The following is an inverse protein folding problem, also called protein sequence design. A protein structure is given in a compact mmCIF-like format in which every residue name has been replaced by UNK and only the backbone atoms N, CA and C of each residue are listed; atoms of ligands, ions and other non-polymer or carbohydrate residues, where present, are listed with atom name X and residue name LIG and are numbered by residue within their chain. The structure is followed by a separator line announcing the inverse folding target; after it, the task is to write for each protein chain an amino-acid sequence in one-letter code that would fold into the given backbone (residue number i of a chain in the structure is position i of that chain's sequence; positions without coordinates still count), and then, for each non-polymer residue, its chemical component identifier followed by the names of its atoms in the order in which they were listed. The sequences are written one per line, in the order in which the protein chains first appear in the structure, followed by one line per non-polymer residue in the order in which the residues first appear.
data_IF_991431354379
#
_entry.id   IF_991431354379
#
_cell.length_a   1.000
_cell.length_b   1.000
_cell.length_c   1.000
_cell.angle_alpha   90.00
_cell.angle_beta   90.00
_cell.angle_gamma   90.00
#
_symmetry.space_group_name_H-M   'P 1'
#
loop_
_entity.id
_entity.type
_entity.pdbx_description
1 polymer ?
#
# COMPACT_ATOMS: atom_id res chain seq x y z
N UNK A 1 0.71 35.20 4.20
CA UNK A 1 0.78 33.95 4.52
C UNK A 1 1.57 33.73 5.65
N UNK A 2 2.84 34.12 6.11
CA UNK A 2 3.56 33.69 7.00
C UNK A 2 3.85 34.72 8.03
N UNK A 3 3.07 35.56 8.45
CA UNK A 3 2.37 36.02 9.51
C UNK A 3 1.59 35.27 10.36
N UNK A 4 1.00 34.34 9.97
CA UNK A 4 -0.15 33.57 10.46
C UNK A 4 0.42 32.09 11.44
N UNK A 5 0.39 32.31 12.58
CA UNK A 5 0.27 30.77 13.36
C UNK A 5 -0.51 30.18 13.11
N UNK A 6 -1.30 29.83 12.57
CA UNK A 6 -2.61 29.05 12.00
C UNK A 6 -3.08 29.68 10.70
N UNK A 7 -3.41 28.19 9.88
CA UNK A 7 -3.92 28.14 8.22
C UNK A 7 -5.18 26.92 8.25
N UNK A 8 -6.24 27.39 8.10
CA UNK A 8 -7.42 26.59 7.39
C UNK A 8 -7.80 26.53 6.17
N UNK A 9 -7.71 25.30 5.86
CA UNK A 9 -7.70 25.40 4.46
C UNK A 9 -9.19 24.38 4.45
N UNK A 10 -9.51 25.28 3.51
CA UNK A 10 -11.32 24.86 3.25
C UNK A 10 -11.28 24.47 1.77
N UNK A 11 -10.91 23.06 1.23
CA UNK A 11 -11.42 23.16 -0.44
C UNK A 11 -12.60 22.69 -0.69
N UNK A 12 -13.25 22.41 -1.65
CA UNK A 12 -14.37 21.86 -2.35
C UNK A 12 -14.53 20.60 -2.15
N UNK A 13 -14.79 19.88 -1.51
CA UNK A 13 -14.93 18.47 -2.10
C UNK A 13 -13.88 17.52 -2.69
N UNK A 14 -14.56 17.95 -4.38
CA UNK A 14 -13.95 17.31 -5.32
C UNK A 14 -12.49 17.12 -5.24
N UNK A 15 -11.88 18.68 -4.46
CA UNK A 15 -10.51 19.01 -4.46
C UNK A 15 -9.72 19.04 -3.36
N UNK A 16 -9.80 17.93 -2.02
CA UNK A 16 -9.57 18.19 -0.99
C UNK A 16 -8.00 17.21 -0.79
N UNK A 17 -8.18 16.56 -2.05
CA UNK A 17 -6.52 15.97 -2.38
C UNK A 17 -5.88 16.85 -2.50
N UNK A 18 -5.55 18.60 -3.31
CA UNK A 18 -5.28 19.36 -3.98
C UNK A 18 -4.61 20.27 -2.28
N UNK A 19 -5.68 20.25 -0.74
CA UNK A 19 -5.43 20.86 0.35
C UNK A 19 -4.44 20.02 1.15
N UNK A 20 -3.99 18.90 1.21
CA UNK A 20 -2.92 18.26 1.27
C UNK A 20 -1.58 18.77 1.04
N UNK A 21 -0.91 19.02 -0.21
CA UNK A 21 -0.19 19.47 -0.77
C UNK A 21 -0.08 21.36 -0.84
N UNK A 22 -1.14 21.65 -0.76
CA UNK A 22 -0.84 23.22 -0.58
C UNK A 22 -0.32 23.56 0.79
N UNK A 23 -1.05 22.77 2.13
CA UNK A 23 -0.73 22.49 3.08
C UNK A 23 1.04 21.67 3.85
N UNK A 24 1.59 21.09 2.81
CA UNK A 24 3.14 21.11 2.59
C UNK A 24 3.61 22.32 2.01
N UNK A 25 3.46 22.69 0.90
CA UNK A 25 3.41 24.37 0.85
C UNK A 25 4.10 25.46 2.21
N UNK A 26 2.55 25.05 2.40
CA UNK A 26 2.46 26.38 3.74
C UNK A 26 3.44 26.06 4.82
N UNK A 27 3.96 25.14 5.27
CA UNK A 27 4.03 24.12 6.37
C UNK A 27 3.55 23.84 7.06
N UNK A 28 3.07 22.38 6.99
CA UNK A 28 2.26 21.44 7.26
C UNK A 28 1.65 22.43 8.81
N UNK A 29 2.51 21.93 9.73
CA UNK A 29 2.82 22.04 11.06
C UNK A 29 1.29 23.25 11.73
N UNK A 30 1.29 23.92 10.62
CA UNK A 30 0.30 24.86 10.82
C UNK A 30 -0.89 25.01 10.59
N UNK A 31 -1.11 24.14 9.55
CA UNK A 31 -2.35 24.02 8.98
C UNK A 31 -3.65 23.19 9.44
N UNK A 32 -4.36 23.36 9.02
CA UNK A 32 -5.94 22.67 9.99
C UNK A 32 -6.58 22.47 7.97
N UNK A 33 -7.07 21.26 7.74
CA UNK A 33 -8.00 20.93 6.53
C UNK A 33 -9.21 20.88 7.48
N UNK A 34 -9.97 21.74 6.76
CA UNK A 34 -11.63 21.72 7.30
C UNK A 34 -12.02 20.52 6.51
N UNK A 35 -12.53 19.38 7.17
CA UNK A 35 -13.32 18.20 6.06
C UNK A 35 -15.05 18.64 6.21
N UNK A 36 -15.39 19.04 5.29
CA UNK A 36 -16.68 19.20 4.94
C UNK A 36 -17.47 19.31 3.59
N UNK A 37 -18.31 19.17 3.48
CA UNK A 37 -19.09 18.91 1.61
C UNK A 37 -19.27 20.27 1.43
N UNK A 38 -20.04 20.87 1.80
CA UNK A 38 -20.16 22.55 1.62
C UNK A 38 -19.04 23.54 2.20
N UNK A 39 -19.23 24.27 1.04
CA UNK A 39 -18.20 25.50 0.93
C UNK A 39 -18.29 26.67 2.33
N UNK A 40 -17.84 27.28 3.11
CA UNK A 40 -18.37 28.45 3.49
C UNK A 40 -19.10 29.49 2.76
N UNK A 41 -19.56 29.68 1.72
CA UNK A 41 -20.31 30.55 1.14
C UNK A 41 -21.64 29.91 0.78
N UNK A 42 -21.84 28.63 0.54
CA UNK A 42 -22.99 27.96 0.06
C UNK A 42 -23.61 27.33 1.85
N UNK A 43 -22.71 27.48 2.82
CA UNK A 43 -23.18 27.69 4.44
C UNK A 43 -23.83 29.05 4.87
N UNK A 44 -22.92 29.88 4.43
CA UNK A 44 -23.38 31.40 3.91
C UNK A 44 -25.10 31.72 3.62
N UNK A 45 -25.12 31.24 2.94
CA UNK A 45 -26.21 31.40 1.89
C UNK A 45 -27.52 30.96 2.23
N UNK A 46 -26.81 29.77 3.41
CA UNK A 46 -28.83 29.11 3.69
C UNK A 46 -28.47 29.41 4.97
N UNK A 47 -27.88 30.62 5.77
CA UNK A 47 -28.07 30.69 6.78
C UNK A 47 -27.28 29.87 7.98
N UNK A 48 -26.38 28.87 8.03
CA UNK A 48 -26.37 28.40 8.15
C UNK A 48 -24.38 28.62 8.63
N UNK A 49 -24.73 29.96 9.63
CA UNK A 49 -23.09 30.53 10.00
C UNK A 49 -22.79 29.35 11.39
N UNK A 50 -23.27 28.84 12.06
CA UNK A 50 -22.83 28.26 12.98
C UNK A 50 -22.07 27.41 12.57
N UNK A 51 -22.70 26.61 11.76
CA UNK A 51 -21.85 25.44 11.02
C UNK A 51 -20.68 25.83 10.61
N UNK A 52 -20.46 27.03 10.08
CA UNK A 52 -18.87 27.38 9.51
C UNK A 52 -18.11 27.65 10.79
N UNK A 53 -18.61 27.89 12.00
CA UNK A 53 -17.46 28.21 13.02
C UNK A 53 -17.35 26.91 13.58
N UNK A 54 -18.07 25.83 13.95
CA UNK A 54 -17.98 24.48 14.15
C UNK A 54 -17.06 23.49 13.22
N UNK A 55 -16.85 23.68 12.11
CA UNK A 55 -16.45 23.25 11.18
C UNK A 55 -14.66 23.57 10.98
N UNK A 56 -14.80 25.07 11.33
CA UNK A 56 -13.04 25.28 12.04
C UNK A 56 -12.76 25.02 12.91
N UNK A 57 -13.36 24.96 14.20
CA UNK A 57 -12.96 24.41 15.78
C UNK A 57 -12.79 23.11 15.98
N UNK A 58 -13.67 22.69 15.83
CA UNK A 58 -14.13 21.07 15.66
C UNK A 58 -13.74 19.71 15.09
N UNK A 59 -14.20 20.57 13.88
CA UNK A 59 -14.00 19.30 12.64
C UNK A 59 -12.96 19.37 11.83
N UNK A 60 -12.14 20.71 12.34
CA UNK A 60 -10.72 20.62 11.32
C UNK A 60 -9.79 19.93 11.88
N UNK A 61 -8.94 19.06 10.89
CA UNK A 61 -8.10 18.47 11.16
C UNK A 61 -6.80 18.78 10.87
N UNK A 62 -5.52 18.77 12.30
CA UNK A 62 -4.75 19.65 11.54
C UNK A 62 -3.51 18.41 11.19
N UNK A 63 -3.20 19.17 9.98
CA UNK A 63 -1.90 18.40 9.35
C UNK A 63 -0.58 17.98 10.25
N UNK A 64 -0.11 16.67 9.37
CA UNK A 64 1.22 16.37 10.12
C UNK A 64 1.98 15.88 9.20
N UNK A 65 3.21 16.34 9.38
CA UNK A 65 4.16 15.88 8.65
C UNK A 65 3.65 14.32 7.64
N UNK A 66 4.48 14.02 6.43
CA UNK A 66 4.20 12.91 6.08
C UNK A 66 5.16 12.00 6.58
N UNK A 67 4.55 10.70 7.01
CA UNK A 67 5.28 9.77 8.05
C UNK A 67 4.53 9.58 9.19
N UNK A 68 3.92 10.19 9.96
CA UNK A 68 3.61 10.42 11.11
C UNK A 68 2.22 10.32 11.30
N UNK A 69 1.62 8.67 11.72
CA UNK A 69 -0.01 8.34 12.25
C UNK A 69 0.00 8.27 13.11
N UNK A 70 -0.77 8.95 13.92
CA UNK A 70 -1.18 8.60 15.46
C UNK A 70 -1.62 6.92 15.74
N UNK A 71 -1.61 6.82 16.57
CA UNK A 71 -1.67 5.26 17.53
C UNK A 71 -3.68 4.79 17.08
N UNK A 72 -4.17 5.75 17.56
CA UNK A 72 -5.89 5.77 17.50
C UNK A 72 -6.14 5.88 15.67
N UNK A 73 -5.38 6.41 15.08
CA UNK A 73 -5.29 6.24 13.26
C UNK A 73 -4.91 4.77 13.08
N UNK A 74 -3.84 4.07 13.68
CA UNK A 74 -3.40 3.12 13.04
C UNK A 74 -4.53 1.96 14.06
N UNK A 75 -5.08 2.28 15.23
CA UNK A 75 -5.84 0.92 15.87
C UNK A 75 -7.08 0.50 14.61
N UNK A 76 -7.81 1.51 14.32
CA UNK A 76 -8.74 1.54 13.46
C UNK A 76 -8.37 0.12 12.12
N UNK A 77 -7.67 0.42 11.21
CA UNK A 77 -6.43 -0.18 10.51
C UNK A 77 -6.40 -1.32 10.95
N UNK A 78 -5.29 -2.08 11.81
CA UNK A 78 -5.17 -2.97 12.83
C UNK A 78 -6.36 -3.30 12.97
N UNK A 79 -7.24 -3.01 13.61
CA UNK A 79 -8.53 -3.92 13.45
C UNK A 79 -9.45 -4.31 12.51
N UNK A 80 -8.99 -3.44 11.67
CA UNK A 80 -9.52 -3.84 10.07
C UNK A 80 -8.77 -5.07 9.63
N UNK A 81 -7.57 -5.26 9.89
CA UNK A 81 -6.27 -6.19 9.26
C UNK A 81 -6.43 -7.66 10.47
N UNK A 82 -6.64 -7.32 11.71
CA UNK A 82 -6.98 -8.60 12.46
C UNK A 82 -7.95 -9.60 12.39
N UNK A 83 -9.10 -8.83 11.92
CA UNK A 83 -10.17 -9.34 11.85
C UNK A 83 -10.38 -10.49 10.15
N UNK A 84 -10.23 -9.35 9.22
CA UNK A 84 -10.06 -9.86 7.95
C UNK A 84 -8.92 -10.62 7.05
N UNK A 85 -7.52 -10.71 7.97
CA UNK A 85 -6.67 -10.77 6.79
C UNK A 85 -5.84 -12.03 7.77
N UNK A 86 -6.17 -13.05 7.46
CA UNK A 86 -5.78 -14.29 7.85
C UNK A 86 -4.86 -14.42 6.31
N UNK A 87 -5.32 -13.61 5.32
CA UNK A 87 -5.07 -14.18 4.34
C UNK A 87 -3.67 -13.59 3.75
N UNK A 88 -3.93 -12.10 4.37
CA UNK A 88 -2.44 -11.46 4.83
C UNK A 88 -1.17 -12.26 5.01
N UNK A 89 -1.59 -12.87 6.20
CA UNK A 89 -0.64 -14.14 6.56
C UNK A 89 0.12 -14.74 5.45
N UNK A 90 -0.98 -15.64 4.56
CA UNK A 90 -0.56 -16.58 3.93
C UNK A 90 0.20 -15.59 2.45
N UNK A 91 1.02 -16.07 1.69
CA UNK A 91 1.62 -15.51 0.35
C UNK A 91 0.48 -15.38 -0.54
N UNK A 92 0.52 -15.03 -1.36
CA UNK A 92 -0.40 -14.80 -2.62
C UNK A 92 -0.61 -16.47 -3.59
N UNK A 93 -0.09 -17.17 -3.44
CA UNK A 93 -0.06 -18.74 -3.64
C UNK A 93 0.50 -19.52 -2.39
N UNK A 94 0.08 -20.76 -2.00
CA UNK A 94 0.96 -21.49 -1.50
C UNK A 94 1.40 -22.63 -2.31
N UNK A 95 2.94 -22.75 -2.14
CA UNK A 95 3.77 -24.35 -2.23
C UNK A 95 3.01 -25.22 -2.58
N UNK A 96 2.43 -26.00 -3.76
CA UNK A 96 1.75 -26.99 -4.19
C UNK A 96 2.76 -27.80 -4.61
N UNK A 97 4.01 -27.47 -5.92
CA UNK A 97 4.74 -28.54 -5.76
C UNK A 97 5.89 -28.49 -4.77
N UNK A 98 5.92 -27.57 -3.77
CA UNK A 98 7.24 -27.58 -2.49
C UNK A 98 5.74 -27.51 -1.37
N UNK A 99 5.01 -28.57 -1.41
CA UNK A 99 3.82 -28.50 -0.21
C UNK A 99 5.06 -28.43 1.56
N UNK A 100 5.62 -28.89 1.72
CA UNK A 100 6.62 -29.18 2.94
C UNK A 100 7.34 -27.34 3.33
N UNK A 101 7.66 -26.42 2.67
CA UNK A 101 7.43 -25.13 2.79
C UNK A 101 6.76 -24.18 2.63
N UNK A 102 5.17 -24.67 2.73
CA UNK A 102 4.42 -23.63 3.19
C UNK A 102 4.28 -24.15 4.94
N UNK A 103 4.81 -24.56 5.44
CA UNK A 103 5.42 -25.08 6.99
C UNK A 103 6.15 -23.75 7.36
N UNK A 104 6.69 -23.52 6.64
CA UNK A 104 8.53 -22.33 6.98
C UNK A 104 7.98 -20.74 6.19
N UNK A 105 7.41 -21.09 4.87
CA UNK A 105 7.51 -19.92 4.21
C UNK A 105 6.29 -18.92 3.63
N UNK A 106 5.26 -20.27 4.22
CA UNK A 106 3.77 -20.05 3.72
C UNK A 106 3.41 -19.49 2.60
N UNK A 107 4.34 -19.36 1.33
CA UNK A 107 4.21 -18.62 0.35
C UNK A 107 4.83 -17.44 0.54
N UNK A 108 4.99 -16.39 -0.88
CA UNK A 108 5.37 -15.24 -0.85
C UNK A 108 4.43 -14.05 -0.67
N UNK A 109 4.33 -13.59 0.31
CA UNK A 109 3.07 -12.27 0.43
C UNK A 109 4.05 -11.06 -0.30
N UNK A 110 2.58 -9.98 -0.20
CA UNK A 110 2.57 -8.67 -1.26
C UNK A 110 3.59 -7.83 -0.47
N UNK A 111 4.51 -7.08 -1.21
CA UNK A 111 5.44 -6.05 -0.40
C UNK A 111 6.53 -6.95 -0.12
N UNK A 112 6.83 -8.10 0.24
CA UNK A 112 7.91 -8.90 0.76
C UNK A 112 9.01 -8.79 -1.02
N UNK A 113 10.08 -8.99 -0.24
CA UNK A 113 11.53 -9.42 -1.38
C UNK A 113 12.64 -10.70 -0.74
N UNK A 114 12.37 -11.58 -1.47
CA UNK A 114 12.64 -12.85 -0.76
C UNK A 114 13.94 -13.01 -1.55
N UNK A 115 15.16 -13.40 -1.08
CA UNK A 115 16.31 -13.03 -1.48
C UNK A 115 17.15 -15.12 -1.39
N UNK A 116 17.09 -15.31 -2.42
CA UNK A 116 18.09 -16.81 -2.40
C UNK A 116 19.27 -16.67 -3.40
N UNK A 117 19.74 -17.58 -2.49
CA UNK A 117 21.69 -17.45 -1.93
C UNK A 117 22.02 -18.92 -2.10
N UNK A 118 23.13 -19.32 -2.14
CA UNK A 118 24.02 -20.52 -2.51
C UNK A 118 24.80 -20.83 -3.79
N UNK A 119 25.80 -21.70 -3.85
CA UNK A 119 27.02 -21.78 -4.62
C UNK A 119 26.31 -22.23 -6.31
N UNK A 120 27.86 -21.97 -7.07
CA UNK A 120 27.01 -22.48 -8.41
C UNK A 120 27.00 -24.18 -8.24
N UNK A 121 26.01 -24.14 -9.61
CA UNK A 121 25.38 -25.30 -9.78
C UNK A 121 24.50 -26.01 -8.00
N UNK A 122 24.20 -25.29 -7.39
CA UNK A 122 22.95 -25.61 -6.44
C UNK A 122 21.87 -25.66 -6.93
N UNK A 123 21.06 -25.26 -7.29
CA UNK A 123 19.54 -25.65 -7.84
C UNK A 123 19.17 -24.12 -7.55
N UNK A 124 19.34 -23.32 -7.47
CA UNK A 124 19.15 -21.54 -7.26
C UNK A 124 18.21 -21.25 -8.37
N UNK A 125 18.72 -21.42 -10.06
CA UNK A 125 18.03 -21.05 -11.08
C UNK A 125 16.58 -21.80 -11.49
N UNK A 126 17.48 -23.58 -11.08
CA UNK A 126 16.09 -24.43 -11.17
C UNK A 126 14.76 -24.38 -9.94
N UNK A 127 15.19 -23.80 -8.89
CA UNK A 127 14.09 -24.01 -7.73
C UNK A 127 13.54 -23.12 -8.27
N UNK A 128 14.03 -21.38 -8.88
CA UNK A 128 12.96 -20.29 -8.91
C UNK A 128 11.86 -20.76 -10.51
N UNK A 129 12.83 -21.14 -11.45
CA UNK A 129 11.79 -21.62 -12.40
C UNK A 129 10.61 -22.56 -11.88
N UNK A 130 11.00 -23.64 -11.32
CA UNK A 130 9.99 -24.34 -10.80
C UNK A 130 8.74 -23.67 -9.99
N UNK A 131 9.66 -22.65 -9.26
CA UNK A 131 8.74 -21.94 -8.68
C UNK A 131 7.76 -21.13 -9.24
N UNK A 132 8.08 -20.54 -9.88
CA UNK A 132 7.28 -19.59 -11.07
C UNK A 132 6.58 -20.48 -12.00
N UNK A 133 7.04 -22.04 -11.92
CA UNK A 133 5.83 -22.90 -12.75
C UNK A 133 4.39 -23.21 -11.87
N UNK A 134 5.35 -23.42 -10.37
CA UNK A 134 4.04 -23.44 -9.49
C UNK A 134 2.99 -22.28 -9.64
N UNK A 135 3.81 -21.57 -9.14
CA UNK A 135 2.71 -20.03 -9.35
C UNK A 135 1.68 -20.08 -10.68
N UNK A 136 2.62 -20.09 -11.92
CA UNK A 136 1.90 -19.57 -13.32
C UNK A 136 0.70 -21.00 -13.48
N UNK A 137 0.49 -22.03 -13.33
CA UNK A 137 -0.43 -23.26 -12.97
C UNK A 137 -1.47 -22.57 -11.98
N UNK A 138 -1.02 -22.47 -10.67
CA UNK A 138 -1.83 -21.47 -9.81
C UNK A 138 -2.91 -20.28 -10.23
N UNK A 139 -2.91 -20.01 -11.69
CA UNK A 139 -3.39 -18.77 -11.94
C UNK A 139 -2.68 -17.78 -12.03
N UNK A 140 -1.70 -17.49 -10.94
CA UNK A 140 -1.09 -16.28 -10.27
C UNK A 140 0.12 -15.46 -11.32
N UNK A 141 0.02 -14.44 -11.82
CA UNK A 141 0.65 -13.86 -12.94
C UNK A 141 2.06 -13.50 -12.39
N UNK A 142 3.18 -14.23 -13.38
CA UNK A 142 4.18 -14.53 -12.67
C UNK A 142 5.39 -13.49 -14.35
N UNK A 143 6.21 -12.47 -13.57
CA UNK A 143 6.88 -12.31 -14.65
C UNK A 143 8.42 -12.60 -13.96
N UNK A 144 9.43 -13.40 -14.96
CA UNK A 144 10.43 -13.96 -14.93
C UNK A 144 11.52 -13.36 -15.75
N UNK A 145 12.20 -12.60 -14.69
CA UNK A 145 13.52 -12.33 -15.43
C UNK A 145 14.68 -12.68 -15.24
N UNK A 146 15.77 -13.27 -16.37
CA UNK A 146 16.93 -13.72 -15.96
C UNK A 146 17.96 -12.22 -16.64
N UNK A 147 18.98 -12.39 -16.08
CA UNK A 147 20.78 -11.77 -16.63
C UNK A 147 21.62 -12.31 -16.84
N UNK A 148 21.62 -14.12 -16.57
CA UNK A 148 22.43 -14.86 -16.77
C UNK A 148 22.26 -15.63 -18.16
N UNK A 149 20.98 -16.47 -17.80
CA UNK A 149 20.87 -17.26 -19.31
C UNK A 149 19.87 -16.83 -20.01
N UNK A 150 19.39 -16.89 -21.20
CA UNK A 150 18.79 -16.31 -22.39
C UNK A 150 16.85 -16.72 -22.02
N UNK A 151 16.39 -16.00 -22.71
CA UNK A 151 14.86 -16.53 -22.11
C UNK A 151 14.67 -17.66 -23.14
N UNK A 152 15.07 -18.12 -23.91
CA UNK A 152 14.67 -19.21 -24.81
C UNK A 152 15.51 -21.13 -23.83
N UNK A 153 16.59 -20.36 -23.15
CA UNK A 153 17.30 -21.84 -22.60
C UNK A 153 16.46 -22.22 -21.20
N UNK A 154 15.63 -21.09 -20.49
CA UNK A 154 15.22 -20.95 -19.27
C UNK A 154 13.72 -21.71 -20.17
N UNK A 155 13.00 -20.93 -20.94
CA UNK A 155 11.55 -21.56 -21.05
C UNK A 155 11.65 -22.95 -21.59
N UNK A 156 12.94 -23.51 -22.19
CA UNK A 156 13.29 -24.94 -22.63
C UNK A 156 12.97 -25.47 -21.22
N UNK A 157 13.94 -24.98 -20.32
CA UNK A 157 14.22 -25.70 -19.26
C UNK A 157 12.67 -25.63 -18.18
N UNK A 158 12.36 -24.49 -18.09
CA UNK A 158 10.30 -24.43 -17.45
C UNK A 158 9.71 -25.98 -17.86
N UNK A 159 9.75 -26.18 -19.44
CA UNK A 159 9.19 -27.29 -20.64
C UNK A 159 9.79 -28.45 -19.67
N UNK A 160 10.94 -29.01 -19.50
CA UNK A 160 11.15 -29.88 -18.90
C UNK A 160 11.26 -30.45 -17.84
N UNK A 161 11.02 -29.20 -16.65
CA UNK A 161 10.16 -29.08 -15.59
C UNK A 161 8.94 -29.22 -15.42
N UNK A 162 8.40 -29.04 -16.07
CA UNK A 162 6.63 -29.27 -16.09
C UNK A 162 6.58 -30.53 -16.38
N UNK A 163 7.38 -31.12 -17.57
CA UNK A 163 6.84 -33.18 -18.11
C UNK A 163 7.19 -33.75 -17.22
N UNK A 164 8.22 -33.04 -16.07
CA UNK A 164 8.69 -34.17 -15.12
C UNK A 164 7.76 -34.18 -14.04
#
# INVERSE_FOLDING_TARGET
LEDFDMVYLWFPYMQERNAKDYASMLNASRCFIVDNHERPIELLRSDRRREITKAIREDSIRMRSKGFRSLIDVRSELKSELVKDQAKMLGIAQWKRFDVLNRYLRGFRPGEMTVITGGTGFGKTTFVCEYALDLLIQGVRTLFCSFEMPDEKILKWMLVQFAA
#
